data_IF_440011854362
#
_entry.id   IF_440011854362
#
_cell.length_a   1.000
_cell.length_b   1.000
_cell.length_c   1.000
_cell.angle_alpha   90.00
_cell.angle_beta   90.00
_cell.angle_gamma   90.00
#
_symmetry.space_group_name_H-M   'P 1'
#
loop_
_entity.id
_entity.type
_entity.pdbx_description
1 polymer ?
#
# COMPACT_ATOMS: atom_id res chain seq x y z
N UNK A 1 0.12 18.53 -8.43
CA UNK A 1 -0.73 17.90 -8.32
C UNK A 1 -0.40 17.42 -6.89
N UNK A 2 -1.61 17.77 -5.98
CA UNK A 2 -1.17 16.87 -4.38
C UNK A 2 -2.24 15.77 -4.56
N UNK A 3 -1.54 14.85 -4.80
CA UNK A 3 -2.20 13.43 -3.83
C UNK A 3 -1.64 12.47 -4.32
N UNK A 4 -1.37 11.68 -2.87
CA UNK A 4 -1.80 9.80 -2.78
C UNK A 4 -2.89 10.05 -2.30
N UNK A 5 -3.77 9.50 -2.18
CA UNK A 5 -5.03 8.34 -1.67
C UNK A 5 -5.84 9.68 -0.88
N UNK A 6 -4.93 11.19 -0.03
CA UNK A 6 -6.13 11.86 0.97
C UNK A 6 -4.97 13.58 1.41
N UNK A 7 -5.73 13.86 1.93
CA UNK A 7 -5.18 15.13 2.53
C UNK A 7 -5.68 15.13 3.93
N UNK A 8 -4.87 15.54 5.26
CA UNK A 8 -5.03 15.75 6.03
C UNK A 8 -5.19 17.44 6.81
N UNK A 9 -6.02 17.44 6.75
CA UNK A 9 -6.52 19.14 6.93
C UNK A 9 -6.77 19.51 8.57
N UNK A 10 -5.39 20.24 9.36
CA UNK A 10 -5.35 20.68 10.26
C UNK A 10 -5.59 22.00 10.48
N UNK A 11 -6.68 22.23 11.55
CA UNK A 11 -6.90 23.32 11.72
C UNK A 11 -6.83 23.80 13.22
N UNK A 12 -6.02 24.82 13.13
CA UNK A 12 -5.21 25.85 14.40
C UNK A 12 -6.52 26.29 15.57
N UNK A 13 -6.35 26.90 16.52
CA UNK A 13 -7.37 27.60 17.31
C UNK A 13 -7.18 28.92 16.91
N UNK A 14 -6.82 29.54 16.11
CA UNK A 14 -6.66 30.76 15.73
C UNK A 14 -7.17 30.72 14.22
N UNK A 15 -7.71 29.41 13.72
CA UNK A 15 -8.33 28.86 12.26
C UNK A 15 -7.80 29.06 11.14
N UNK A 16 -6.48 29.07 11.04
CA UNK A 16 -5.63 28.64 10.19
C UNK A 16 -5.41 27.19 10.02
N UNK A 17 -5.69 26.99 9.00
CA UNK A 17 -5.77 25.67 8.15
C UNK A 17 -4.29 25.17 7.53
N UNK A 18 -3.54 23.71 8.13
CA UNK A 18 -2.91 23.49 7.29
C UNK A 18 -2.87 21.83 6.78
N UNK A 19 -2.51 22.11 5.39
CA UNK A 19 -2.52 20.97 4.63
C UNK A 19 -1.71 19.68 4.61
N UNK A 20 -1.80 18.20 5.30
CA UNK A 20 -0.68 17.34 5.00
C UNK A 20 -1.04 16.63 4.04
N UNK A 21 -0.44 16.07 3.00
CA UNK A 21 -0.25 14.89 2.22
C UNK A 21 -0.55 13.19 3.00
N UNK A 22 -1.20 12.29 2.73
CA UNK A 22 -1.31 11.37 3.28
C UNK A 22 -1.84 10.34 2.55
N UNK A 23 -1.13 9.16 3.20
CA UNK A 23 -1.68 8.09 2.35
C UNK A 23 -1.86 6.87 2.99
N UNK A 24 -2.84 5.89 2.68
CA UNK A 24 -3.84 4.66 3.70
C UNK A 24 -2.73 3.71 3.43
N UNK A 25 -2.78 2.90 4.29
CA UNK A 25 -1.05 1.68 4.58
C UNK A 25 -2.46 0.40 4.16
N UNK A 26 -2.06 -0.02 3.09
CA UNK A 26 -2.57 -0.92 2.81
C UNK A 26 -2.83 -2.58 3.34
N UNK A 27 -1.62 -2.47 4.46
CA UNK A 27 -1.94 -3.53 5.60
C UNK A 27 -2.55 -3.16 6.73
N UNK A 28 -3.02 -2.33 7.34
CA UNK A 28 -3.88 -1.77 8.67
C UNK A 28 -4.43 -0.98 8.35
N UNK A 29 -5.05 -0.73 7.46
CA UNK A 29 -6.01 0.76 7.04
C UNK A 29 -6.09 2.07 7.03
N UNK A 30 -4.87 2.35 8.09
CA UNK A 30 -4.55 3.68 8.42
C UNK A 30 -4.10 4.79 7.57
N UNK A 31 -4.24 5.87 7.83
CA UNK A 31 -3.89 7.03 7.13
C UNK A 31 -2.89 7.24 7.97
N UNK A 32 -1.45 7.50 7.42
CA UNK A 32 -0.03 8.03 7.36
C UNK A 32 0.21 9.41 6.80
N UNK A 33 0.29 10.17 7.57
CA UNK A 33 1.25 11.81 6.92
C UNK A 33 2.38 11.41 5.76
N UNK A 34 2.53 12.34 5.13
CA UNK A 34 3.54 11.89 4.39
C UNK A 34 4.25 13.85 4.39
N UNK A 35 5.29 14.05 3.91
CA UNK A 35 5.87 15.18 3.05
C UNK A 35 4.82 15.44 1.98
N UNK A 36 4.53 16.69 2.05
CA UNK A 36 3.80 17.33 0.88
C UNK A 36 4.72 17.21 -0.75
N UNK A 37 3.87 17.30 -1.54
CA UNK A 37 4.21 16.69 -2.99
C UNK A 37 5.26 15.28 -2.83
N UNK A 38 5.11 14.32 -2.04
CA UNK A 38 5.46 13.29 -1.82
C UNK A 38 5.33 12.19 -3.52
N UNK A 39 5.93 11.76 -4.32
CA UNK A 39 5.89 11.33 -5.41
C UNK A 39 5.52 9.58 -5.22
N UNK A 40 3.94 9.36 -5.80
CA UNK A 40 3.70 8.20 -5.96
C UNK A 40 4.47 7.05 -5.77
N UNK A 41 5.69 7.00 -6.17
CA UNK A 41 6.97 5.69 -6.50
C UNK A 41 7.78 5.86 -4.97
N UNK A 42 7.80 7.35 -4.14
CA UNK A 42 7.97 7.24 -3.19
C UNK A 42 7.55 6.83 -1.58
N UNK A 43 6.26 6.43 -2.30
CA UNK A 43 5.41 6.14 -1.02
C UNK A 43 5.12 5.42 -0.53
N UNK A 44 5.01 4.70 0.56
CA UNK A 44 5.07 3.37 1.42
C UNK A 44 6.37 3.73 2.62
N UNK A 45 7.04 2.17 2.18
CA UNK A 45 8.06 2.48 3.21
C UNK A 45 7.55 1.80 4.71
N UNK A 46 8.02 1.80 5.93
CA UNK A 46 7.81 1.51 7.01
C UNK A 46 6.40 2.28 7.55
N UNK A 47 5.64 1.35 7.30
CA UNK A 47 4.64 1.69 8.24
C UNK A 47 4.37 2.00 10.25
N UNK A 48 4.46 3.38 10.67
CA UNK A 48 4.54 3.39 12.12
C UNK A 48 3.27 2.83 13.12
N UNK A 49 2.55 2.05 12.22
CA UNK A 49 1.58 1.99 12.75
C UNK A 49 0.91 0.18 13.05
N UNK A 50 1.31 -0.20 12.02
CA UNK A 50 1.64 -1.67 11.75
C UNK A 50 2.94 -2.29 11.95
N UNK A 51 4.07 -1.29 12.44
CA UNK A 51 5.56 -1.96 12.48
C UNK A 51 6.00 -2.81 11.10
N UNK A 52 4.87 -2.00 9.58
CA UNK A 52 5.68 -3.30 8.68
C UNK A 52 5.81 -2.46 7.57
N UNK A 53 6.71 -2.55 6.75
CA UNK A 53 7.27 -2.22 5.59
C UNK A 53 6.02 -2.53 4.09
N UNK A 54 5.47 -1.19 4.12
CA UNK A 54 4.38 -0.95 2.58
C UNK A 54 5.70 -0.51 1.57
N UNK A 55 5.29 -1.69 0.78
CA UNK A 55 5.58 -1.22 -0.92
C UNK A 55 5.13 -0.36 -1.12
N UNK A 56 4.90 0.06 -2.78
CA UNK A 56 4.01 1.06 -3.36
C UNK A 56 2.88 0.26 -4.05
N UNK A 57 3.24 -1.28 -4.31
CA UNK A 57 2.57 -1.99 -4.94
C UNK A 57 1.09 -2.34 -3.73
N UNK A 58 1.90 -2.91 -2.49
CA UNK A 58 0.95 -3.11 -1.56
C UNK A 58 -0.22 -1.96 -1.05
N UNK A 59 0.45 -0.86 -1.09
CA UNK A 59 -0.14 0.45 -1.32
C UNK A 59 -1.35 0.25 -2.01
N UNK A 60 -1.18 0.41 -3.69
CA UNK A 60 -2.14 0.57 -4.36
C UNK A 60 -3.23 -0.91 -4.54
N UNK A 61 -2.61 -1.75 -3.56
CA UNK A 61 -3.66 -3.30 -4.04
C UNK A 61 -4.53 -3.50 -2.73
N UNK A 62 -4.19 -2.82 -2.02
CA UNK A 62 -3.80 -2.94 -0.54
C UNK A 62 -4.00 -4.46 0.13
N UNK A 63 -3.22 -5.56 -0.72
CA UNK A 63 -2.60 -6.40 -0.39
C UNK A 63 -1.44 -6.93 -0.39
N UNK A 64 -0.68 -7.00 0.69
CA UNK A 64 0.71 -7.57 1.00
C UNK A 64 0.89 -8.97 0.09
N UNK A 65 1.28 -8.90 -1.43
CA UNK A 65 1.79 -10.81 -1.86
C UNK A 65 3.05 -10.99 -1.68
N UNK A 66 4.06 -11.30 -1.09
CA UNK A 66 5.17 -11.69 -0.85
C UNK A 66 5.72 -11.82 -2.42
N UNK A 67 6.73 -11.90 -2.90
CA UNK A 67 7.39 -12.81 -4.08
C UNK A 67 7.44 -14.13 -3.95
N UNK A 68 8.07 -14.89 -2.75
CA UNK A 68 7.51 -16.18 -3.17
C UNK A 68 6.50 -16.59 -2.53
N UNK A 69 5.06 -15.93 -1.75
CA UNK A 69 4.05 -16.31 -1.95
C UNK A 69 3.50 -16.50 -3.36
N UNK A 70 3.64 -15.15 -4.21
CA UNK A 70 3.14 -15.15 -5.19
C UNK A 70 3.73 -16.41 -5.94
N UNK A 71 4.90 -16.62 -6.38
CA UNK A 71 5.65 -18.34 -7.02
C UNK A 71 4.76 -19.25 -6.38
N UNK A 72 4.94 -19.34 -5.12
CA UNK A 72 3.92 -20.28 -4.71
C UNK A 72 2.81 -20.58 -5.71
N UNK A 73 1.79 -19.64 -5.42
CA UNK A 73 0.86 -19.84 -6.07
C UNK A 73 0.50 -19.92 -7.09
N UNK A 74 1.58 -19.68 -8.30
CA UNK A 74 1.66 -19.94 -9.37
C UNK A 74 1.92 -21.56 -9.74
N UNK A 75 2.84 -22.10 -8.95
CA UNK A 75 3.12 -23.08 -9.05
C UNK A 75 2.11 -24.59 -8.56
N UNK A 76 1.74 -23.63 -7.45
CA UNK A 76 0.12 -24.80 -6.78
C UNK A 76 -0.80 -24.66 -7.99
N UNK A 77 -1.16 -23.79 -8.80
CA UNK A 77 -2.13 -23.82 -9.63
C UNK A 77 -1.19 -24.43 -10.76
N UNK A 78 0.00 -24.52 -11.57
CA UNK A 78 0.73 -25.13 -12.41
C UNK A 78 0.27 -26.60 -12.05
N UNK A 79 0.86 -27.16 -10.70
CA UNK A 79 0.35 -28.65 -10.36
C UNK A 79 -0.97 -29.55 -10.49
N UNK A 80 -2.17 -28.16 -9.82
CA UNK A 80 -3.22 -28.69 -9.88
C UNK A 80 -3.98 -28.39 -11.64
N UNK A 81 -3.24 -27.88 -12.38
CA UNK A 81 -4.05 -28.05 -14.20
C UNK A 81 -3.18 -28.90 -14.52
N UNK A 82 -2.01 -29.62 -13.93
CA UNK A 82 -1.38 -30.95 -14.87
C UNK A 82 -2.43 -31.66 -14.25
N UNK A 83 -2.26 -31.88 -12.90
CA UNK A 83 -3.44 -32.94 -12.26
C UNK A 83 -4.73 -33.09 -12.67
N UNK A 84 -5.31 -32.08 -13.12
CA UNK A 84 -6.55 -32.27 -14.27
C UNK A 84 -6.07 -32.40 -15.28
N UNK A 85 -5.19 -32.51 -15.67
CA UNK A 85 -4.63 -32.98 -17.42
C UNK A 85 -5.79 -31.83 -18.20
N UNK A 86 -5.47 -30.56 -17.65
CA UNK A 86 -5.65 -28.95 -18.64
C UNK A 86 -4.39 -27.92 -18.79
N UNK A 87 -3.24 -28.51 -18.68
CA UNK A 87 -2.08 -28.01 -19.30
C UNK A 87 -0.65 -29.10 -19.02
N UNK A 88 0.14 -28.95 -19.98
CA UNK A 88 1.20 -29.96 -20.10
C UNK A 88 2.33 -29.88 -19.02
#
# INVERSE_FOLDING_TARGET
MLRPDGVFICTDAAGKETHIDSYQCGHCGLHNAVRTKTRDADIGGWCRVCTSNVCPACLVSGRCDPFEKAIERVEARGRALRSYGLAD
#
